data_IF_609667430870
#
_entry.id   IF_609667430870
#
_cell.length_a   1.000
_cell.length_b   1.000
_cell.length_c   1.000
_cell.angle_alpha   90.00
_cell.angle_beta   90.00
_cell.angle_gamma   90.00
#
_symmetry.space_group_name_H-M   'P 1'
#
loop_
_entity.id
_entity.type
_entity.pdbx_description
1 polymer ?
#
# COMPACT_ATOMS: atom_id res chain seq x y z
N UNK A 1 16.29 -25.40 6.80
CA UNK A 1 15.96 -24.33 6.41
C UNK A 1 16.17 -23.49 7.84
N UNK A 2 16.24 -22.22 7.61
CA UNK A 2 16.83 -21.39 8.86
C UNK A 2 15.18 -21.03 8.81
N UNK A 3 14.66 -21.03 9.66
CA UNK A 3 13.28 -20.06 9.97
C UNK A 3 13.39 -19.13 11.16
N UNK A 4 13.42 -17.99 11.37
CA UNK A 4 13.13 -16.64 12.14
C UNK A 4 12.16 -16.05 12.34
N UNK A 5 11.49 -15.75 13.99
CA UNK A 5 10.47 -15.13 13.96
C UNK A 5 11.07 -13.82 15.23
N UNK A 6 10.56 -13.25 14.66
CA UNK A 6 11.23 -11.40 15.83
C UNK A 6 9.69 -11.00 16.03
N UNK A 7 9.63 -10.15 17.11
CA UNK A 7 8.70 -9.60 17.72
C UNK A 7 9.62 -8.20 18.19
N UNK A 8 9.24 -7.39 17.54
CA UNK A 8 9.96 -6.24 17.70
C UNK A 8 8.88 -5.14 18.49
N UNK A 9 8.97 -3.86 19.48
CA UNK A 9 8.31 -3.14 20.13
C UNK A 9 9.06 -2.05 20.38
N UNK A 10 8.72 -0.74 19.69
CA UNK A 10 9.04 0.68 19.47
C UNK A 10 8.33 1.72 19.99
N UNK A 11 9.13 2.27 21.00
CA UNK A 11 8.93 3.28 21.57
C UNK A 11 9.37 4.87 21.41
N UNK A 12 9.02 5.72 20.90
CA UNK A 12 9.78 6.88 20.89
C UNK A 12 10.24 7.26 19.05
N UNK A 13 11.73 7.33 19.02
CA UNK A 13 12.08 7.03 17.94
C UNK A 13 13.11 6.22 17.68
N UNK A 14 12.91 5.50 16.47
CA UNK A 14 13.60 4.46 16.04
C UNK A 14 14.12 4.75 14.69
N UNK A 15 15.18 4.01 14.34
CA UNK A 15 15.49 3.64 12.99
C UNK A 15 16.41 2.19 12.49
N UNK A 16 15.49 1.64 11.57
CA UNK A 16 16.13 -0.22 11.84
C UNK A 16 15.94 -0.44 10.14
N UNK A 17 17.00 -1.02 9.86
CA UNK A 17 17.15 -2.12 9.05
C UNK A 17 17.08 -3.25 9.15
N UNK A 18 16.03 -4.70 8.44
CA UNK A 18 16.49 -6.20 9.02
C UNK A 18 16.06 -6.45 7.45
N UNK A 19 16.99 -7.38 7.17
CA UNK A 19 17.36 -8.72 6.00
C UNK A 19 16.82 -9.48 6.41
N UNK A 20 15.84 -10.37 6.34
CA UNK A 20 15.47 -11.97 6.29
C UNK A 20 15.04 -12.70 5.11
N UNK A 21 16.15 -13.87 5.48
CA UNK A 21 16.22 -14.75 3.89
C UNK A 21 15.70 -16.11 4.25
N UNK A 22 14.52 -16.98 3.56
CA UNK A 22 14.16 -18.39 4.43
C UNK A 22 13.09 -18.27 4.40
N UNK A 23 12.32 -18.70 5.55
CA UNK A 23 10.88 -18.85 6.27
C UNK A 23 11.14 -17.87 7.64
N UNK A 24 10.36 -17.16 7.39
CA UNK A 24 10.84 -15.64 8.14
C UNK A 24 8.94 -15.03 8.76
N UNK A 25 8.64 -15.55 10.24
CA UNK A 25 6.99 -14.70 10.80
C UNK A 25 8.04 -13.08 11.12
N UNK A 26 7.16 -12.34 11.21
CA UNK A 26 7.91 -10.85 12.03
C UNK A 26 6.25 -10.22 12.33
N UNK A 27 6.36 -9.81 13.71
CA UNK A 27 5.23 -8.81 13.77
C UNK A 27 6.27 -7.53 14.66
N UNK A 28 5.65 -6.54 13.99
CA UNK A 28 6.63 -5.21 14.53
C UNK A 28 5.90 -4.25 14.70
N UNK A 29 5.72 -3.62 15.95
CA UNK A 29 4.67 -2.46 16.43
C UNK A 29 5.39 -1.28 17.05
N UNK A 30 5.13 -0.18 16.23
CA UNK A 30 5.95 1.07 16.42
C UNK A 30 4.87 2.49 16.82
N UNK A 31 5.11 2.79 17.85
CA UNK A 31 5.00 4.18 18.43
C UNK A 31 5.53 5.65 18.21
N UNK A 32 5.65 6.40 17.76
CA UNK A 32 6.25 7.66 17.90
C UNK A 32 6.68 7.87 15.98
N UNK A 33 8.09 8.28 16.02
CA UNK A 33 8.79 8.77 14.79
C UNK A 33 9.91 7.42 14.69
N UNK A 34 9.46 6.91 13.56
CA UNK A 34 10.22 5.33 12.91
C UNK A 34 10.29 5.62 11.93
N UNK A 35 12.06 5.51 11.36
CA UNK A 35 12.12 4.37 10.10
C UNK A 35 12.95 3.34 9.78
N UNK A 36 12.55 2.82 9.05
CA UNK A 36 12.68 1.24 8.56
C UNK A 36 13.04 1.00 7.09
N UNK A 37 13.86 0.05 6.82
CA UNK A 37 14.02 -0.45 5.21
C UNK A 37 14.00 -2.54 6.06
N UNK A 38 13.32 -3.08 5.36
CA UNK A 38 12.86 -4.06 5.31
C UNK A 38 12.83 -5.18 4.38
N UNK A 39 14.06 -6.33 4.08
CA UNK A 39 14.09 -6.61 2.87
C UNK A 39 14.04 -8.12 3.61
N UNK A 40 12.84 -8.55 3.09
CA UNK A 40 12.83 -10.34 3.06
C UNK A 40 12.69 -11.07 1.94
N UNK A 41 13.73 -11.97 1.76
CA UNK A 41 13.36 -13.10 0.86
C UNK A 41 12.99 -14.49 0.76
N UNK A 42 12.08 -15.22 0.73
CA UNK A 42 11.35 -16.60 0.81
C UNK A 42 10.21 -16.72 0.56
N UNK A 43 9.98 -16.80 2.12
CA UNK A 43 8.53 -17.61 2.40
C UNK A 43 8.48 -16.46 3.97
N UNK A 44 7.45 -15.04 3.50
CA UNK A 44 7.34 -13.81 4.44
C UNK A 44 5.92 -14.12 5.21
N UNK A 45 6.01 -14.14 6.11
CA UNK A 45 4.91 -13.92 6.76
C UNK A 45 4.72 -12.57 8.14
N UNK A 46 3.92 -11.28 7.98
CA UNK A 46 4.26 -9.48 8.73
C UNK A 46 3.29 -9.60 9.31
N UNK A 47 2.86 -8.88 10.49
CA UNK A 47 2.28 -7.69 10.72
C UNK A 47 3.13 -6.70 11.45
N UNK A 48 2.49 -5.79 10.61
CA UNK A 48 3.80 -3.87 11.20
C UNK A 48 2.48 -2.93 11.35
N UNK A 49 2.10 -2.88 13.02
CA UNK A 49 1.73 -1.79 13.31
C UNK A 49 2.31 -0.42 13.59
N UNK A 50 2.03 0.96 13.10
CA UNK A 50 2.36 1.71 13.31
C UNK A 50 1.60 3.11 13.45
N UNK A 51 2.01 3.28 14.74
CA UNK A 51 1.05 4.74 15.09
C UNK A 51 2.29 6.05 15.11
N UNK A 52 2.06 7.11 14.25
CA UNK A 52 2.98 8.44 14.84
C UNK A 52 3.01 8.87 12.95
N UNK A 53 4.60 9.22 13.24
CA UNK A 53 4.82 9.31 11.97
C UNK A 53 6.09 8.06 11.25
N UNK A 54 5.82 8.01 10.65
CA UNK A 54 6.55 6.73 9.65
C UNK A 54 7.64 7.08 8.12
N UNK A 55 8.34 6.30 8.22
CA UNK A 55 9.13 6.41 7.01
C UNK A 55 9.52 4.91 6.76
N UNK A 56 9.54 4.49 5.77
CA UNK A 56 9.80 2.75 5.28
C UNK A 56 9.90 2.61 4.04
N UNK A 57 10.82 1.66 3.64
CA UNK A 57 11.22 1.02 2.42
C UNK A 57 11.16 -0.59 2.50
N UNK A 58 9.63 -1.20 1.97
CA UNK A 58 10.07 -2.72 2.29
C UNK A 58 9.85 -3.75 1.03
N UNK A 59 10.64 -4.30 0.70
CA UNK A 59 11.21 -5.36 -0.39
C UNK A 59 10.81 -6.80 0.05
N UNK A 60 10.27 -7.05 -0.61
CA UNK A 60 9.41 -8.60 -0.50
C UNK A 60 9.72 -9.28 -1.65
N UNK A 61 10.57 -10.51 -1.88
CA UNK A 61 10.94 -11.27 -2.76
C UNK A 61 10.56 -13.31 -2.66
N UNK A 62 9.58 -13.35 -3.01
CA UNK A 62 8.89 -15.12 -2.79
C UNK A 62 7.72 -14.94 -2.89
N UNK A 63 7.02 -16.05 -1.61
CA UNK A 63 6.00 -15.89 -1.17
C UNK A 63 5.77 -14.76 -0.45
N UNK A 64 4.81 -13.95 0.06
CA UNK A 64 4.40 -12.40 1.34
C UNK A 64 3.43 -13.37 1.27
N UNK A 65 3.04 -12.93 2.95
CA UNK A 65 1.87 -12.32 3.14
C UNK A 65 1.92 -11.44 4.41
N UNK A 66 1.03 -10.82 4.46
CA UNK A 66 1.12 -9.47 5.02
C UNK A 66 0.03 -8.45 5.82
N UNK A 67 -0.09 -7.76 7.31
CA UNK A 67 -0.77 -7.13 6.96
C UNK A 67 -0.54 -5.70 7.57
N UNK A 68 -1.08 -4.79 7.36
CA UNK A 68 0.35 -3.22 7.70
C UNK A 68 -1.13 -2.54 8.32
N UNK A 69 -0.82 -1.91 9.47
CA UNK A 69 -1.79 -1.23 9.69
C UNK A 69 -1.24 0.47 10.39
N UNK A 70 -1.57 1.28 10.03
CA UNK A 70 -0.98 2.89 10.01
C UNK A 70 -1.85 3.85 10.43
N UNK A 71 -1.23 4.14 11.51
CA UNK A 71 -2.03 5.72 12.19
C UNK A 71 -1.22 6.84 12.02
N UNK A 72 -1.58 7.84 11.28
CA UNK A 72 -1.05 9.26 11.87
C UNK A 72 0.18 9.80 9.87
N UNK A 73 1.06 9.98 9.93
CA UNK A 73 1.55 10.20 8.77
C UNK A 73 2.87 9.20 8.31
N UNK A 74 2.26 8.69 7.02
CA UNK A 74 3.19 7.83 6.86
C UNK A 74 4.04 8.01 5.22
N UNK A 75 5.15 7.89 5.23
CA UNK A 75 5.53 7.76 3.63
C UNK A 75 6.06 6.61 3.40
N UNK A 76 6.07 5.95 2.27
CA UNK A 76 6.99 4.61 2.27
C UNK A 76 6.95 4.39 1.03
N UNK A 77 7.57 3.06 0.22
CA UNK A 77 7.74 2.70 -0.73
C UNK A 77 7.78 1.02 -0.62
N UNK A 78 7.05 0.15 -1.05
CA UNK A 78 6.71 -1.38 -1.08
C UNK A 78 6.96 -2.15 -2.29
N UNK A 79 7.59 -2.53 -2.68
CA UNK A 79 7.88 -3.32 -3.68
C UNK A 79 8.14 -4.91 -3.79
N UNK A 80 7.27 -5.66 -4.20
CA UNK A 80 6.66 -7.00 -4.47
C UNK A 80 7.33 -7.50 -5.63
N UNK A 81 7.81 -8.70 -5.20
CA UNK A 81 8.11 -9.66 -6.80
C UNK A 81 7.42 -11.42 -6.23
N UNK A 82 6.43 -11.46 -6.83
CA UNK A 82 6.36 -13.18 -6.35
C UNK A 82 4.75 -13.34 -6.26
N UNK A 83 4.82 -13.99 -5.48
CA UNK A 83 3.09 -14.21 -4.79
C UNK A 83 2.94 -13.71 -3.25
N UNK A 84 1.95 -12.46 -3.58
CA UNK A 84 1.56 -11.49 -2.46
C UNK A 84 -0.02 -11.25 -1.82
N UNK A 85 -0.07 -11.43 -0.94
CA UNK A 85 -1.40 -11.43 -0.05
C UNK A 85 -0.81 -10.42 0.91
N UNK A 86 -1.89 -9.21 0.70
CA UNK A 86 -1.53 -8.22 1.85
C UNK A 86 -3.19 -7.32 2.32
N UNK A 87 -2.61 -6.88 3.43
CA UNK A 87 -4.13 -6.15 3.90
C UNK A 87 -3.63 -5.08 4.25
N UNK A 88 -3.96 -3.75 3.55
CA UNK A 88 -3.26 -2.53 4.34
C UNK A 88 -4.11 -1.66 4.93
N UNK A 89 -4.45 -1.25 5.76
CA UNK A 89 -5.29 -0.01 6.64
C UNK A 89 -4.14 1.32 7.00
N UNK A 90 -5.15 2.38 6.00
CA UNK A 90 -4.13 3.74 6.31
C UNK A 90 -5.81 4.53 6.68
N UNK A 91 -5.25 5.08 8.27
CA UNK A 91 -5.72 6.21 9.16
C UNK A 91 -4.77 7.69 8.92
N UNK A 92 -4.76 8.69 8.01
CA UNK A 92 -4.29 9.53 8.43
C UNK A 92 -4.08 10.48 7.50
N UNK A 93 -2.38 10.63 7.03
CA UNK A 93 -2.13 11.29 5.77
C UNK A 93 -0.62 10.22 5.28
N UNK A 94 -1.43 9.99 4.23
CA UNK A 94 -0.50 8.71 3.31
C UNK A 94 0.45 9.09 2.36
N UNK A 95 1.66 9.17 2.24
CA UNK A 95 1.93 9.16 0.89
C UNK A 95 2.84 7.55 0.24
N UNK A 96 2.56 7.24 -0.42
CA UNK A 96 3.45 6.47 -0.90
C UNK A 96 3.72 5.11 -2.38
N UNK A 97 4.50 4.47 -2.56
CA UNK A 97 4.75 3.98 -3.99
C UNK A 97 4.83 2.60 -3.73
N UNK A 98 3.65 1.45 -4.46
CA UNK A 98 4.06 0.43 -4.44
C UNK A 98 4.04 -0.26 -5.87
N UNK A 99 4.94 -0.89 -5.84
CA UNK A 99 4.88 -1.71 -7.32
C UNK A 99 5.39 -3.04 -6.68
N UNK A 100 4.47 -3.95 -7.95
CA UNK A 100 4.33 -5.18 -7.69
C UNK A 100 4.52 -6.29 -9.15
N UNK A 101 5.14 -7.26 -8.80
CA UNK A 101 5.22 -8.07 -10.26
C UNK A 101 5.29 -9.42 -9.42
N UNK A 102 3.87 -9.96 -10.40
CA UNK A 102 3.71 -11.55 -10.48
C UNK A 102 2.13 -11.51 -10.23
N UNK A 103 2.09 -12.53 -9.10
CA UNK A 103 -0.05 -13.01 -8.51
C UNK A 103 0.38 -11.93 -7.23
N UNK A 104 -0.85 -11.48 -7.04
CA UNK A 104 -0.91 -10.61 -6.13
C UNK A 104 -2.80 -10.48 -6.07
N UNK A 105 -2.94 -10.36 -4.40
CA UNK A 105 -4.70 -10.31 -4.08
C UNK A 105 -4.20 -9.44 -2.87
N UNK A 106 -5.07 -8.07 -2.84
CA UNK A 106 -5.05 -7.13 -1.79
C UNK A 106 -6.39 -6.68 -1.25
N UNK A 107 -6.44 -5.98 -0.59
CA UNK A 107 -7.45 -5.30 0.46
C UNK A 107 -6.85 -3.97 1.27
N UNK A 108 -7.00 -2.86 0.58
CA UNK A 108 -6.83 -1.61 1.04
C UNK A 108 -7.71 -0.50 1.54
N UNK A 109 -7.67 -0.46 2.83
CA UNK A 109 -8.05 0.84 3.02
C UNK A 109 -7.77 2.23 3.82
N UNK A 110 -8.24 2.94 3.07
CA UNK A 110 -7.65 4.42 3.32
C UNK A 110 -8.09 5.67 3.74
N UNK A 111 -8.47 5.71 4.96
CA UNK A 111 -8.84 6.85 5.71
C UNK A 111 -7.87 8.19 5.67
N UNK A 112 -8.87 9.25 5.26
CA UNK A 112 -8.18 10.54 5.47
C UNK A 112 -7.29 11.10 4.01
N UNK A 113 -6.07 11.99 3.93
CA UNK A 113 -5.66 12.33 2.49
C UNK A 113 -4.45 11.07 2.24
N UNK A 114 -4.63 10.91 0.70
CA UNK A 114 -3.95 9.74 0.14
C UNK A 114 -3.17 10.10 -0.70
N UNK A 115 -1.78 9.94 -1.13
CA UNK A 115 -1.49 10.41 -2.67
C UNK A 115 -0.65 8.96 -2.83
N UNK A 116 -0.61 8.39 -3.75
CA UNK A 116 -0.10 7.28 -4.29
C UNK A 116 0.12 6.53 -5.74
N UNK A 117 1.16 6.21 -5.80
CA UNK A 117 1.26 5.27 -7.16
C UNK A 117 1.48 4.24 -7.25
N UNK A 118 0.25 3.31 -7.62
CA UNK A 118 0.48 1.76 -7.64
C UNK A 118 0.80 1.51 -9.21
N UNK A 119 1.70 0.56 -9.34
CA UNK A 119 2.01 -0.29 -10.38
C UNK A 119 2.27 -1.96 -10.12
N UNK A 120 1.15 -2.42 -11.38
CA UNK A 120 0.61 -3.99 -11.08
C UNK A 120 1.43 -4.57 -12.25
N UNK A 121 2.35 -5.37 -12.52
CA UNK A 121 2.65 -6.46 -13.32
C UNK A 121 2.45 -8.08 -13.12
N UNK A 122 1.34 -8.64 -14.25
CA UNK A 122 0.77 -9.99 -13.42
C UNK A 122 -0.65 -10.03 -13.42
N UNK A 123 -0.72 -11.25 -12.57
CA UNK A 123 -2.21 -11.20 -12.27
C UNK A 123 -2.42 -10.52 -10.83
N UNK A 124 -3.05 -9.59 -10.51
CA UNK A 124 -4.12 -9.00 -9.69
C UNK A 124 -5.25 -9.04 -9.68
N UNK A 125 -5.75 -9.47 -7.86
CA UNK A 125 -7.46 -9.00 -7.78
C UNK A 125 -6.76 -8.18 -6.33
N UNK A 126 -7.84 -7.23 -6.33
CA UNK A 126 -8.02 -6.50 -4.91
C UNK A 126 -9.29 -5.73 -4.82
N UNK A 127 -9.41 -5.20 -3.47
CA UNK A 127 -10.20 -4.15 -3.31
C UNK A 127 -9.46 -2.69 -2.69
N UNK A 128 -10.29 -1.44 -3.06
CA UNK A 128 -9.72 -0.77 -2.45
C UNK A 128 -10.52 0.30 -2.58
N UNK A 129 -10.89 0.56 -0.71
CA UNK A 129 -12.03 2.07 -0.34
C UNK A 129 -10.84 2.99 0.69
N UNK A 130 -11.77 4.42 -0.41
CA UNK A 130 -11.09 5.37 -0.10
C UNK A 130 -11.85 6.08 0.66
N UNK A 131 -11.86 6.70 1.71
CA UNK A 131 -12.43 7.65 2.34
C UNK A 131 -11.76 8.98 2.31
N UNK A 132 -12.36 10.21 1.97
CA UNK A 132 -11.55 11.26 2.07
C UNK A 132 -10.87 12.17 0.57
N UNK A 133 -9.89 12.40 0.74
CA UNK A 133 -8.80 12.74 -0.43
C UNK A 133 -8.26 12.30 -0.62
N UNK A 134 -8.24 11.36 -2.29
CA UNK A 134 -7.10 10.57 -2.97
C UNK A 134 -6.88 11.53 -3.86
N UNK A 135 -5.08 11.06 -4.56
CA UNK A 135 -4.79 11.68 -5.91
C UNK A 135 -3.76 10.24 -5.90
N UNK A 136 -3.68 10.12 -7.37
CA UNK A 136 -3.14 8.87 -7.40
C UNK A 136 -2.52 8.47 -8.74
N UNK A 137 -2.18 7.92 -9.20
CA UNK A 137 -1.59 6.92 -10.35
C UNK A 137 -1.65 5.70 -10.15
N UNK A 138 -2.36 5.04 -11.75
CA UNK A 138 -2.43 3.22 -11.34
C UNK A 138 -2.21 2.66 -12.71
N UNK A 139 -1.07 2.11 -12.76
CA UNK A 139 -0.42 0.91 -14.16
C UNK A 139 -0.78 0.17 -13.44
N UNK A 140 -1.40 -0.22 -14.92
CA UNK A 140 -1.66 -2.44 -14.58
C UNK A 140 -1.50 -3.02 -15.99
N UNK A 141 -0.24 -3.99 -15.53
CA UNK A 141 0.16 -4.28 -17.02
C UNK A 141 -0.41 -6.18 -16.95
N UNK A 142 -1.48 -6.95 -17.34
CA UNK A 142 -1.78 -7.76 -17.33
C UNK A 142 -3.17 -8.06 -17.29
N UNK A 143 -3.43 -9.11 -16.57
CA UNK A 143 -5.02 -9.43 -15.94
C UNK A 143 -5.37 -9.08 -14.44
N UNK A 144 -6.18 -7.83 -14.58
CA UNK A 144 -7.02 -7.35 -13.12
C UNK A 144 -7.98 -7.79 -13.08
N UNK A 145 -8.94 -7.90 -12.00
CA UNK A 145 -10.37 -7.77 -11.19
C UNK A 145 -10.02 -7.06 -10.54
N UNK A 146 -10.69 -5.37 -9.94
CA UNK A 146 -10.62 -5.03 -8.96
C UNK A 146 -11.67 -4.18 -8.49
N UNK A 147 -12.14 -4.11 -7.58
CA UNK A 147 -13.21 -3.28 -7.11
C UNK A 147 -12.68 -2.18 -5.94
N UNK A 148 -13.36 -0.61 -6.70
CA UNK A 148 -12.80 0.38 -6.26
C UNK A 148 -14.00 1.17 -5.08
N UNK A 149 -14.11 1.64 -4.16
CA UNK A 149 -15.09 2.11 -3.66
C UNK A 149 -14.35 3.57 -3.03
N UNK A 150 -14.96 4.83 -3.48
CA UNK A 150 -14.52 5.74 -2.90
C UNK A 150 -15.64 6.68 -2.31
N UNK A 151 -15.01 7.08 -1.24
CA UNK A 151 -16.39 8.62 -0.65
C UNK A 151 -15.66 9.80 -0.48
N UNK A 152 -15.99 11.03 -0.66
CA UNK A 152 -14.96 12.09 -0.63
C UNK A 152 -14.22 12.55 -1.60
N UNK A 153 -13.23 13.00 -1.99
CA UNK A 153 -12.47 14.04 -3.42
C UNK A 153 -11.51 12.88 -4.02
N UNK A 154 -11.65 12.28 -5.23
CA UNK A 154 -10.35 11.93 -5.52
C UNK A 154 -10.30 12.56 -7.16
N UNK A 155 -9.04 11.73 -7.30
CA UNK A 155 -8.07 12.63 -8.76
C UNK A 155 -7.52 11.55 -8.70
N UNK A 156 -6.93 11.09 -10.33
CA UNK A 156 -5.93 10.28 -11.11
C UNK A 156 -5.57 10.44 -12.41
N UNK A 157 -4.34 9.20 -12.56
CA UNK A 157 -4.28 9.51 -13.85
C UNK A 157 -4.01 7.91 -14.15
N UNK A 158 -4.38 6.93 -15.18
CA UNK A 158 -4.52 5.85 -15.47
C UNK A 158 -3.23 5.26 -16.36
N UNK A 159 -3.14 4.00 -16.62
CA UNK A 159 -2.06 3.48 -17.54
C UNK A 159 -2.31 4.14 -19.52
N UNK A 160 -3.29 4.54 -19.77
CA UNK A 160 -3.61 5.57 -21.09
C UNK A 160 -4.10 7.26 -20.54
N UNK A 161 -3.04 7.44 -19.70
CA UNK A 161 -3.22 8.77 -19.44
C UNK A 161 -4.13 9.29 -19.61
N UNK A 162 -5.14 8.75 -19.07
CA UNK A 162 -6.52 9.11 -18.38
C UNK A 162 -7.12 9.76 -17.70
N UNK A 163 -7.49 11.03 -17.17
CA UNK A 163 -7.26 11.71 -16.06
C UNK A 163 -9.09 11.45 -15.68
N UNK A 164 -9.09 11.22 -14.28
CA UNK A 164 -10.46 10.89 -13.79
C UNK A 164 -10.55 11.80 -12.46
N UNK A 165 -11.81 12.39 -11.98
CA UNK A 165 -12.11 12.99 -11.05
C UNK A 165 -13.07 12.43 -10.58
N UNK A 166 -13.19 12.61 -8.89
CA UNK A 166 -14.63 11.95 -8.82
C UNK A 166 -14.73 12.77 -7.62
N UNK A 167 -16.00 12.88 -7.32
CA UNK A 167 -16.74 13.61 -5.58
C UNK A 167 -17.22 12.82 -5.29
N UNK A 168 -17.98 12.45 -4.78
CA UNK A 168 -19.13 12.61 -3.32
C UNK A 168 -19.37 12.91 -2.14
N UNK A 169 -20.19 13.81 -1.90
CA UNK A 169 -20.35 14.48 -1.17
C UNK A 169 -21.91 13.80 -0.04
N UNK A 170 -22.24 14.53 0.99
CA UNK A 170 -23.32 13.94 1.66
C UNK A 170 -24.96 15.07 0.73
N UNK A 171 -24.85 14.64 0.05
CA UNK A 171 -26.04 15.24 -1.38
C UNK A 171 -25.41 15.54 -2.70
N UNK A 172 -26.89 14.45 -3.06
CA UNK A 172 -26.28 13.76 -4.57
C UNK A 172 -25.91 14.96 -5.73
N UNK A 173 -24.79 14.86 -6.20
CA UNK A 173 -23.93 15.83 -7.31
C UNK A 173 -23.08 14.47 -8.11
N UNK A 174 -23.38 14.08 -9.44
CA UNK A 174 -22.09 13.09 -10.38
C UNK A 174 -21.61 13.77 -10.91
N UNK A 175 -20.52 14.21 -11.24
CA UNK A 175 -19.71 14.87 -12.16
C UNK A 175 -18.79 13.50 -12.55
N UNK A 176 -19.02 13.42 -13.71
CA UNK A 176 -17.79 12.70 -14.35
C UNK A 176 -17.53 13.57 -15.72
N UNK A 177 -16.09 13.68 -15.63
CA UNK A 177 -15.74 14.36 -16.36
C UNK A 177 -14.35 13.61 -17.00
N UNK A 178 -14.50 13.26 -18.19
CA UNK A 178 -13.71 11.92 -18.78
C UNK A 178 -12.54 12.96 -19.65
N UNK A 179 -11.52 12.95 -19.49
CA UNK A 179 -11.00 14.36 -19.83
C UNK A 179 -10.47 13.64 -21.18
N UNK A 180 -10.99 13.71 -22.56
CA UNK A 180 -10.15 13.93 -23.75
C UNK A 180 -8.77 13.91 -23.63
N UNK A 181 -7.81 12.76 -23.42
CA UNK A 181 -6.54 13.17 -24.47
C UNK A 181 -6.55 13.34 -25.65
N UNK A 182 -6.34 14.10 -26.07
CA UNK A 182 -5.99 13.76 -27.78
C UNK A 182 -4.66 13.56 -28.15
N UNK A 183 -4.20 12.12 -29.01
CA UNK A 183 -3.53 11.62 -29.94
C UNK A 183 -2.51 11.16 -28.91
#
# INVERSE_FOLDING_TARGET
MRQSMDLDERMGQSTDVDERIGQSMRVDERMGQSMGVDERMGQSMGVDERIGQSMGVDERMGQSMGVDERMGQYMGVDEWMGQSMGVDERMGQSMGVDERIGQSMRVDERMGQSMGVDERMGQSMGVDERIGQSMGVDERMGQSMDVDEKIGQSMGVNERGNLWMWMKGWGNLWVWMRGWGNS
#
